data_IF_836500691075
#
_entry.id   IF_836500691075
#
_cell.length_a   1.000
_cell.length_b   1.000
_cell.length_c   1.000
_cell.angle_alpha   90.00
_cell.angle_beta   90.00
_cell.angle_gamma   90.00
#
_symmetry.space_group_name_H-M   'P 1'
#
loop_
_entity.id
_entity.type
_entity.pdbx_description
1 polymer ?
#
# COMPACT_ATOMS: atom_id res chain seq x y z
N UNK A 1 15.51 25.69 -3.95
CA UNK A 1 15.01 24.47 -3.82
C UNK A 1 15.22 24.13 -5.66
N UNK A 2 15.71 22.83 -5.12
CA UNK A 2 15.26 22.26 -6.88
C UNK A 2 14.58 21.25 -6.55
N UNK A 3 14.52 20.78 -7.62
CA UNK A 3 13.27 19.60 -8.20
C UNK A 3 13.95 18.34 -7.82
N UNK A 4 13.25 18.21 -7.15
CA UNK A 4 13.80 16.21 -7.17
C UNK A 4 12.74 15.25 -8.04
N UNK A 5 14.04 14.58 -8.43
CA UNK A 5 13.41 13.85 -9.65
C UNK A 5 12.86 12.27 -9.06
N UNK A 6 12.27 11.91 -9.16
CA UNK A 6 12.31 10.66 -8.29
C UNK A 6 11.75 9.13 -9.73
N UNK A 7 12.18 8.39 -9.35
CA UNK A 7 11.55 7.06 -10.16
C UNK A 7 10.47 6.59 -9.89
N UNK A 8 9.33 6.29 -10.52
CA UNK A 8 7.87 5.80 -10.66
C UNK A 8 8.26 4.31 -10.88
N UNK A 9 7.24 3.41 -10.28
CA UNK A 9 7.39 2.05 -10.89
C UNK A 9 6.77 1.64 -12.07
N UNK A 10 6.74 2.05 -12.90
CA UNK A 10 5.92 2.20 -13.79
C UNK A 10 7.30 2.76 -14.60
N UNK A 11 8.28 2.65 -14.71
CA UNK A 11 9.67 3.68 -15.36
C UNK A 11 9.70 5.09 -15.34
N UNK A 12 8.39 5.67 -15.69
CA UNK A 12 8.49 6.87 -15.27
C UNK A 12 9.08 7.73 -14.45
N UNK A 13 9.19 9.01 -14.22
CA UNK A 13 9.91 9.57 -13.26
C UNK A 13 8.82 11.01 -12.90
N UNK A 14 8.65 11.19 -11.56
CA UNK A 14 8.26 12.17 -10.94
C UNK A 14 9.14 13.45 -10.79
N UNK A 15 9.01 14.55 -11.60
CA UNK A 15 9.32 15.52 -10.94
C UNK A 15 8.73 16.16 -9.46
N UNK A 16 9.21 16.96 -8.42
CA UNK A 16 8.52 17.49 -7.72
C UNK A 16 9.39 18.64 -7.43
N UNK A 17 8.64 20.13 -6.93
CA UNK A 17 9.31 21.53 -7.18
C UNK A 17 9.60 21.16 -5.43
N UNK A 18 9.76 20.21 -4.62
CA UNK A 18 10.56 20.13 -3.07
C UNK A 18 9.22 19.96 -1.85
N UNK A 19 8.09 20.25 -2.78
CA UNK A 19 7.27 21.03 -1.77
C UNK A 19 6.52 19.38 -0.99
N UNK A 20 6.62 18.52 -2.10
CA UNK A 20 6.36 16.97 -1.70
C UNK A 20 7.26 16.06 -0.90
N UNK A 21 8.61 17.06 -0.50
CA UNK A 21 9.49 16.01 0.43
C UNK A 21 8.77 16.07 2.24
N UNK A 22 9.39 15.17 2.76
CA UNK A 22 8.92 15.19 4.04
C UNK A 22 9.92 15.99 4.94
N UNK A 23 8.98 17.02 5.74
CA UNK A 23 9.53 17.88 6.46
C UNK A 23 10.77 16.71 7.75
N UNK A 24 11.36 17.85 8.28
CA UNK A 24 12.29 17.14 9.54
C UNK A 24 11.61 16.15 10.15
N UNK A 25 9.80 16.39 10.46
CA UNK A 25 9.33 16.16 11.94
C UNK A 25 8.36 14.75 11.12
N UNK A 26 8.70 13.87 10.11
CA UNK A 26 7.85 13.07 9.25
C UNK A 26 7.55 11.77 9.78
N UNK A 27 8.40 11.69 10.89
CA UNK A 27 8.18 10.35 11.76
C UNK A 27 6.90 10.57 12.97
N UNK A 28 6.07 11.56 12.83
CA UNK A 28 5.10 11.96 14.11
C UNK A 28 4.16 11.89 12.97
N UNK A 29 3.66 11.19 12.10
CA UNK A 29 2.98 10.61 11.56
C UNK A 29 2.74 9.37 11.62
N UNK A 30 3.88 9.05 11.64
CA UNK A 30 3.76 7.37 11.76
C UNK A 30 3.09 6.90 13.53
N UNK A 31 1.75 6.91 13.39
CA UNK A 31 0.90 6.55 14.67
C UNK A 31 0.65 4.88 14.53
N UNK A 32 0.34 4.05 15.88
CA UNK A 32 0.37 2.64 16.16
C UNK A 32 -0.47 2.77 17.44
N UNK A 33 -1.38 2.29 17.23
CA UNK A 33 -2.64 2.18 18.16
C UNK A 33 -2.87 0.61 18.33
N UNK A 34 -2.89 -0.04 19.64
CA UNK A 34 -3.58 -0.91 20.12
C UNK A 34 -4.74 -1.04 20.81
N UNK A 35 -5.78 -2.23 20.83
CA UNK A 35 -6.65 -2.37 21.47
C UNK A 35 -8.46 -1.55 20.72
N UNK A 36 -8.08 -0.97 19.41
CA UNK A 36 -9.26 0.04 19.21
C UNK A 36 -10.46 -1.58 18.65
N UNK A 37 -9.89 -2.97 18.20
CA UNK A 37 -10.25 -3.98 17.79
C UNK A 37 -10.41 -4.57 18.82
N UNK A 38 -11.11 -5.14 19.38
CA UNK A 38 -11.69 -5.88 20.66
C UNK A 38 -11.26 -8.06 19.78
N UNK A 39 -10.37 -8.47 20.50
CA UNK A 39 -9.37 -9.47 20.32
C UNK A 39 -10.44 -10.59 19.96
N UNK A 40 -11.66 -10.90 20.82
CA UNK A 40 -12.55 -11.79 19.74
C UNK A 40 -13.35 -11.08 18.32
N UNK A 41 -13.12 -9.98 18.32
CA UNK A 41 -13.52 -9.40 16.69
C UNK A 41 -12.38 -9.51 15.61
N UNK A 42 -11.10 -9.62 16.38
CA UNK A 42 -9.51 -10.06 15.45
C UNK A 42 -9.66 -11.42 14.86
N UNK A 43 -9.94 -12.26 15.74
CA UNK A 43 -10.17 -13.90 15.59
C UNK A 43 -11.48 -14.29 14.47
N UNK A 44 -12.24 -13.34 14.82
CA UNK A 44 -14.03 -13.78 14.18
C UNK A 44 -13.12 -13.09 12.69
N UNK A 45 -12.33 -11.85 12.38
CA UNK A 45 -12.18 -11.52 10.92
C UNK A 45 -10.78 -11.96 10.38
N UNK A 46 -9.86 -12.60 11.29
CA UNK A 46 -8.79 -13.49 10.59
C UNK A 46 -9.87 -15.10 9.88
N UNK A 47 -10.56 -15.35 10.95
CA UNK A 47 -10.68 -16.16 10.21
C UNK A 47 -11.95 -16.47 8.80
N UNK A 48 -12.57 -14.99 8.82
CA UNK A 48 -13.16 -15.05 7.45
C UNK A 48 -12.03 -14.76 6.44
N UNK A 49 -10.87 -13.68 6.58
CA UNK A 49 -10.07 -13.60 6.01
C UNK A 49 -9.41 -14.82 5.12
N UNK A 50 -9.05 -16.10 6.37
CA UNK A 50 -8.66 -17.14 6.04
C UNK A 50 -9.25 -18.17 5.01
N UNK A 51 -10.51 -17.99 4.65
CA UNK A 51 -11.48 -18.52 3.42
C UNK A 51 -11.60 -17.66 2.77
N UNK A 52 -10.69 -16.91 2.25
CA UNK A 52 -10.64 -16.11 1.05
C UNK A 52 -10.06 -16.60 -0.10
N UNK A 53 -9.98 -16.65 -1.31
CA UNK A 53 -9.02 -16.73 -2.54
C UNK A 53 -7.85 -15.88 -2.10
N UNK A 54 -6.68 -16.68 -1.94
CA UNK A 54 -5.28 -15.94 -2.00
C UNK A 54 -5.16 -16.44 -3.18
N UNK A 55 -4.05 -15.53 -3.48
CA UNK A 55 -3.39 -15.35 -5.00
C UNK A 55 -2.08 -14.93 -4.46
N UNK A 56 -1.38 -15.93 -4.90
CA UNK A 56 0.28 -16.19 -5.09
C UNK A 56 0.99 -15.37 -5.72
N UNK A 57 2.46 -15.25 -5.23
CA UNK A 57 3.20 -14.16 -6.28
C UNK A 57 3.24 -12.67 -6.06
N UNK A 58 2.75 -12.24 -5.16
CA UNK A 58 2.95 -10.55 -5.21
C UNK A 58 4.28 -9.99 -4.75
N UNK A 59 4.65 -8.97 -5.14
CA UNK A 59 6.24 -8.39 -4.40
C UNK A 59 5.46 -6.57 -4.06
N UNK A 60 6.08 -6.07 -3.16
CA UNK A 60 5.74 -4.63 -2.68
C UNK A 60 6.40 -3.82 -3.93
N UNK A 61 6.97 -4.38 -4.91
CA UNK A 61 7.78 -3.59 -6.46
C UNK A 61 8.01 -4.62 -7.47
N UNK A 62 8.53 -3.94 -8.74
CA UNK A 62 9.32 -5.04 -9.53
C UNK A 62 10.39 -5.15 -9.36
N UNK A 63 11.22 -4.29 -8.53
CA UNK A 63 12.71 -4.50 -8.22
C UNK A 63 12.87 -5.65 -7.32
N UNK A 64 11.89 -5.74 -6.16
CA UNK A 64 11.77 -7.17 -5.72
C UNK A 64 11.24 -8.23 -6.64
N UNK A 65 10.52 -8.30 -7.31
CA UNK A 65 10.37 -9.16 -8.25
C UNK A 65 11.31 -9.72 -8.75
N UNK A 66 12.28 -8.85 -9.15
CA UNK A 66 13.22 -9.43 -9.85
C UNK A 66 14.37 -9.46 -9.30
N UNK A 67 14.69 -9.48 -8.14
CA UNK A 67 15.54 -10.15 -7.17
C UNK A 67 14.89 -11.17 -6.28
N UNK A 68 13.53 -11.61 -6.11
CA UNK A 68 13.48 -12.70 -5.59
C UNK A 68 13.66 -13.99 -5.21
N UNK A 69 14.24 -14.53 -4.98
CA UNK A 69 14.84 -16.00 -4.31
C UNK A 69 13.82 -16.85 -4.02
N UNK A 70 12.39 -16.43 -3.45
CA UNK A 70 11.33 -16.95 -3.02
C UNK A 70 10.05 -16.27 -3.69
N UNK A 71 9.33 -17.60 -3.74
CA UNK A 71 7.49 -17.04 -4.34
C UNK A 71 7.40 -15.68 -3.49
N UNK A 72 6.66 -14.86 -4.17
CA UNK A 72 6.15 -14.10 -3.44
C UNK A 72 4.97 -14.13 -2.17
N UNK A 73 4.93 -13.29 -1.66
CA UNK A 73 3.67 -13.40 -0.50
C UNK A 73 2.70 -13.28 -1.08
N UNK A 74 1.44 -13.89 -0.67
CA UNK A 74 -0.09 -14.00 -1.06
C UNK A 74 -0.57 -12.54 -0.84
N UNK A 75 -1.85 -12.53 -1.71
CA UNK A 75 -2.51 -10.84 -1.76
C UNK A 75 -3.95 -10.95 -2.31
N UNK A 76 -4.82 -10.58 -1.59
CA UNK A 76 -6.29 -10.13 -1.91
C UNK A 76 -6.75 -8.81 -2.10
N UNK A 77 -6.60 -8.44 -3.52
CA UNK A 77 -7.10 -7.67 -3.47
C UNK A 77 -8.82 -7.25 -3.57
N UNK A 78 -9.36 -6.09 -2.91
CA UNK A 78 -10.72 -5.99 -1.92
C UNK A 78 -11.39 -5.07 -2.91
N UNK A 79 -11.00 -3.79 -3.15
CA UNK A 79 -11.31 -3.38 -3.55
C UNK A 79 -10.92 -1.42 -3.80
N UNK A 80 -11.27 -0.61 -4.95
CA UNK A 80 -10.70 0.83 -4.85
C UNK A 80 -9.36 0.39 -6.31
N UNK A 81 -9.12 1.68 -6.46
CA UNK A 81 -7.73 1.75 -7.16
C UNK A 81 -6.74 3.14 -7.11
N UNK A 82 -5.72 3.63 -6.70
CA UNK A 82 -4.86 4.54 -6.55
C UNK A 82 -5.03 5.37 -7.33
N UNK A 83 -5.54 5.26 -8.57
CA UNK A 83 -5.09 5.90 -9.69
C UNK A 83 -6.63 6.56 -10.25
N UNK A 84 -7.42 5.86 -9.73
CA UNK A 84 -8.71 6.45 -9.84
C UNK A 84 -8.93 7.10 -8.70
N UNK A 85 -8.89 8.74 -7.98
CA UNK A 85 -8.88 9.55 -6.97
C UNK A 85 -10.41 9.71 -6.48
N UNK A 86 -11.00 9.10 -6.91
CA UNK A 86 -12.65 8.75 -6.09
C UNK A 86 -12.49 7.54 -4.79
N UNK A 87 -13.42 8.27 -3.67
CA UNK A 87 -13.61 8.02 -2.80
C UNK A 87 -14.59 6.29 -3.17
N UNK A 88 -13.94 5.48 -2.59
CA UNK A 88 -14.42 4.15 -2.90
C UNK A 88 -14.88 3.74 -1.38
N UNK A 89 -16.50 2.85 -1.89
CA UNK A 89 -17.25 2.26 -1.13
C UNK A 89 -16.91 0.87 -0.79
N UNK A 90 -16.70 0.47 0.90
CA UNK A 90 -16.44 -0.80 1.13
C UNK A 90 -17.35 -1.42 1.29
N UNK A 91 -17.75 -2.62 0.10
CA UNK A 91 -18.35 -3.82 -0.10
C UNK A 91 -18.72 -4.95 0.64
N UNK A 92 -17.85 -5.41 1.34
CA UNK A 92 -17.54 -6.35 2.49
C UNK A 92 -17.61 -5.71 4.33
N UNK A 93 -18.91 -6.25 4.46
CA UNK A 93 -19.48 -5.39 5.71
C UNK A 93 -18.20 -6.12 6.84
N UNK A 94 -17.61 -6.83 7.12
CA UNK A 94 -16.55 -7.36 8.05
C UNK A 94 -15.50 -6.30 7.73
N UNK A 95 -14.85 -5.81 6.37
CA UNK A 95 -14.11 -4.58 6.42
C UNK A 95 -14.39 -3.54 6.67
N UNK A 96 -15.71 -2.92 6.33
CA UNK A 96 -16.44 -2.05 7.07
C UNK A 96 -16.41 -2.11 8.33
N UNK A 97 -16.87 -2.38 8.67
CA UNK A 97 -16.57 -2.82 10.40
C UNK A 97 -15.40 -2.77 10.94
N UNK A 98 -14.61 -2.84 10.36
CA UNK A 98 -12.95 -1.97 10.57
C UNK A 98 -12.10 -1.04 11.04
N UNK A 99 -13.34 -0.64 9.23
CA UNK A 99 -12.77 0.68 8.85
C UNK A 99 -13.36 1.59 9.82
N UNK A 100 -14.74 1.35 10.30
CA UNK A 100 -15.55 2.31 10.90
C UNK A 100 -15.03 2.51 12.44
N UNK A 101 -14.24 1.26 13.09
CA UNK A 101 -13.35 1.30 13.98
C UNK A 101 -12.36 1.88 14.33
N UNK A 102 -11.96 1.53 13.62
CA UNK A 102 -10.22 2.14 13.41
C UNK A 102 -10.67 3.99 12.68
N UNK A 103 -11.78 4.02 12.04
CA UNK A 103 -11.53 5.63 11.91
C UNK A 103 -10.46 6.42 11.02
N UNK A 104 -9.72 6.22 10.56
CA UNK A 104 -8.35 6.84 10.17
C UNK A 104 -8.39 8.39 9.81
N UNK A 105 -9.75 9.04 9.46
CA UNK A 105 -9.74 10.26 8.90
C UNK A 105 -9.63 10.55 8.35
N UNK A 106 -9.32 9.53 7.19
CA UNK A 106 -8.95 9.77 5.42
C UNK A 106 -10.06 9.43 4.57
N UNK A 107 -10.30 9.66 3.22
CA UNK A 107 -10.82 9.34 2.56
C UNK A 107 -10.43 7.95 2.13
N UNK A 108 -11.22 6.68 1.83
CA UNK A 108 -10.51 5.17 1.35
C UNK A 108 -10.65 5.57 -0.33
N UNK A 109 -9.32 4.93 -0.57
CA UNK A 109 -8.99 4.92 -2.37
C UNK A 109 -8.79 3.15 -3.14
N UNK A 110 -8.10 2.69 -1.59
CA UNK A 110 -7.96 1.08 -2.07
C UNK A 110 -8.04 0.74 -1.08
N UNK A 111 -8.35 -0.60 -0.93
CA UNK A 111 -7.69 -1.60 0.61
C UNK A 111 -7.79 -3.08 0.07
N UNK A 112 -6.93 -4.27 0.43
CA UNK A 112 -6.51 -4.93 0.45
C UNK A 112 -6.23 -5.96 1.31
N UNK A 113 -5.89 -7.10 1.19
CA UNK A 113 -4.96 -8.24 2.26
C UNK A 113 -3.57 -8.65 1.77
N UNK A 114 -2.88 -8.44 2.50
CA UNK A 114 -1.36 -9.37 2.45
C UNK A 114 -1.10 -10.34 3.61
N UNK A 115 -0.72 -11.17 2.96
CA UNK A 115 -0.61 -12.70 3.57
C UNK A 115 0.92 -12.88 3.53
N UNK A 116 1.80 -13.20 4.66
CA UNK A 116 2.81 -13.64 4.48
C UNK A 116 3.17 -14.59 5.47
N UNK A 117 3.91 -15.99 4.73
CA UNK A 117 4.29 -17.07 5.50
C UNK A 117 5.51 -16.69 5.82
N UNK A 118 6.19 -17.97 6.06
CA UNK A 118 7.52 -18.25 6.66
C UNK A 118 8.63 -17.72 5.77
N UNK A 119 9.78 -16.90 5.96
CA UNK A 119 10.52 -16.31 5.02
C UNK A 119 10.29 -15.68 3.74
N UNK A 120 8.87 -15.33 3.24
CA UNK A 120 8.34 -14.18 2.99
C UNK A 120 8.83 -12.79 3.58
N UNK A 121 9.12 -12.08 2.84
CA UNK A 121 9.25 -10.43 3.09
C UNK A 121 8.57 -9.00 2.04
N UNK A 122 8.77 -8.14 2.53
CA UNK A 122 8.33 -6.41 1.48
C UNK A 122 9.84 -6.64 0.69
N UNK A 123 9.75 -5.34 0.19
CA UNK A 123 10.78 -4.68 -0.15
C UNK A 123 10.53 -3.39 0.74
N UNK A 124 11.58 -2.35 0.57
CA UNK A 124 11.36 -1.39 1.03
C UNK A 124 11.29 -0.36 -0.15
N UNK A 125 9.73 0.27 0.21
CA UNK A 125 9.06 0.86 -1.23
C UNK A 125 8.23 2.13 -0.17
N UNK A 126 7.69 2.83 -0.99
CA UNK A 126 6.81 4.07 -0.62
C UNK A 126 5.67 3.64 -1.29
N UNK A 127 4.46 3.96 -0.42
CA UNK A 127 3.04 3.81 -0.88
C UNK A 127 1.84 4.83 -1.71
N UNK A 128 2.38 6.01 -1.50
CA UNK A 128 2.43 7.26 -2.07
C UNK A 128 3.47 8.38 -2.21
N UNK A 129 3.08 9.22 -3.30
CA UNK A 129 3.93 10.33 -4.28
C UNK A 129 3.84 11.23 -3.87
N UNK A 130 2.20 11.80 -2.91
CA UNK A 130 1.93 13.03 -2.79
C UNK A 130 1.76 12.91 -1.18
N UNK A 131 1.54 14.85 -0.56
CA UNK A 131 1.47 15.15 -0.15
C UNK A 131 -0.02 14.38 0.73
N UNK A 132 -0.30 14.31 1.73
CA UNK A 132 -2.01 13.86 2.02
C UNK A 132 -2.27 12.63 1.60
N UNK A 133 -1.55 11.54 1.19
CA UNK A 133 -1.59 9.94 1.09
C UNK A 133 -1.03 9.31 1.93
N UNK A 134 -2.10 8.52 2.85
CA UNK A 134 -1.72 7.85 3.62
C UNK A 134 -2.19 6.48 3.48
N UNK A 135 -1.53 5.32 4.46
CA UNK A 135 -1.34 4.07 4.37
C UNK A 135 -1.73 4.04 6.14
N UNK A 136 -3.18 2.88 6.14
CA UNK A 136 -3.61 2.33 7.33
C UNK A 136 -3.60 0.93 7.35
N UNK A 137 -2.73 0.46 8.29
CA UNK A 137 -2.73 -1.61 8.70
C UNK A 137 -2.80 -1.40 9.61
N UNK A 138 -4.13 -2.71 9.55
CA UNK A 138 -4.38 -4.16 10.87
C UNK A 138 -4.12 -4.88 10.73
N UNK A 139 -3.46 -5.19 11.84
CA UNK A 139 -2.88 -6.89 11.96
C UNK A 139 -4.15 -7.38 11.92
N UNK A 140 -4.39 -8.91 11.70
CA UNK A 140 -5.58 -9.90 11.83
C UNK A 140 -4.90 -11.15 12.38
N UNK A 141 -3.76 -11.68 12.32
CA UNK A 141 -3.10 -13.02 12.93
C UNK A 141 -3.47 -12.65 14.66
N UNK A 142 -4.53 -13.58 15.55
CA UNK A 142 -3.95 -13.84 16.61
C UNK A 142 -2.93 -14.41 17.11
N UNK A 143 -2.50 -14.13 18.50
CA UNK A 143 -1.25 -14.79 19.09
C UNK A 143 0.01 -14.54 18.53
N UNK A 144 -0.04 -13.52 17.72
CA UNK A 144 1.13 -12.86 17.61
C UNK A 144 2.09 -12.54 18.08
N UNK A 145 3.72 -13.17 18.38
CA UNK A 145 4.38 -12.41 19.30
C UNK A 145 5.68 -11.95 18.17
N UNK A 146 6.84 -11.45 19.44
CA UNK A 146 7.83 -10.84 18.84
C UNK A 146 8.74 -11.59 18.04
N UNK A 147 8.67 -13.01 19.28
CA UNK A 147 9.18 -14.19 18.04
C UNK A 147 8.98 -14.20 16.76
N UNK A 148 7.78 -14.19 16.51
CA UNK A 148 7.28 -14.52 14.96
C UNK A 148 7.93 -13.90 13.53
N UNK A 149 8.64 -12.82 14.61
CA UNK A 149 9.29 -11.64 13.41
C UNK A 149 7.92 -11.11 12.69
N UNK A 150 8.29 -10.99 11.19
CA UNK A 150 7.32 -10.02 10.30
C UNK A 150 7.09 -8.67 10.80
N UNK A 151 8.21 -8.26 11.65
CA UNK A 151 7.58 -6.40 11.51
C UNK A 151 7.46 -5.71 10.71
N UNK A 152 7.32 -3.75 10.89
CA UNK A 152 6.88 -3.33 9.95
C UNK A 152 8.02 -1.70 10.39
N UNK A 153 9.01 -1.75 9.56
CA UNK A 153 9.94 -0.93 9.51
C UNK A 153 9.93 0.27 8.80
N UNK A 154 10.27 1.26 9.42
CA UNK A 154 9.80 2.71 8.69
C UNK A 154 11.55 3.35 9.19
N UNK A 155 12.07 3.65 7.31
CA UNK A 155 13.31 4.09 7.22
C UNK A 155 13.17 5.40 7.25
N UNK A 156 14.60 6.13 7.21
CA UNK A 156 14.51 7.58 6.83
C UNK A 156 14.47 8.32 5.60
N UNK A 157 13.54 9.23 4.65
CA UNK A 157 13.36 9.44 3.35
C UNK A 157 14.83 9.33 2.43
N UNK A 158 15.47 9.46 2.99
CA UNK A 158 16.96 9.77 2.29
C UNK A 158 17.68 8.83 2.16
N UNK A 159 17.38 7.59 1.89
CA UNK A 159 17.86 5.82 1.58
C UNK A 159 18.69 6.70 0.10
N UNK A 160 20.40 5.93 0.47
CA UNK A 160 20.76 6.24 -1.23
C UNK A 160 20.07 4.67 -2.02
N UNK A 161 20.29 4.28 -3.01
CA UNK A 161 20.27 3.06 -4.29
C UNK A 161 21.08 2.40 -3.39
N UNK A 162 22.11 2.07 -3.14
CA UNK A 162 22.54 1.14 -2.37
C UNK A 162 21.97 0.70 -0.93
N UNK A 163 21.47 1.66 -0.28
CA UNK A 163 20.66 1.38 0.71
C UNK A 163 19.56 1.16 0.96
N UNK A 164 18.63 1.14 -0.42
CA UNK A 164 17.75 0.35 -0.66
C UNK A 164 18.04 -1.27 -0.86
N UNK A 165 19.01 -1.19 -2.01
CA UNK A 165 19.48 -2.32 -2.54
C UNK A 165 19.76 -3.53 -1.40
N UNK A 166 20.36 -2.84 -0.43
CA UNK A 166 20.78 -3.60 0.98
C UNK A 166 19.82 -4.36 1.62
N UNK A 167 19.07 -3.87 2.07
CA UNK A 167 17.36 -3.62 2.64
C UNK A 167 16.82 -4.56 2.10
N UNK A 168 16.61 -4.61 0.83
CA UNK A 168 15.81 -5.95 -0.03
C UNK A 168 16.89 -7.13 -0.25
N UNK A 169 18.18 -6.90 0.38
CA UNK A 169 19.32 -8.70 0.51
C UNK A 169 18.97 -9.12 1.88
N UNK A 170 18.60 -7.88 2.92
CA UNK A 170 18.92 -8.82 4.57
C UNK A 170 17.58 -8.79 4.75
N UNK A 171 16.54 -9.71 4.71
CA UNK A 171 15.71 -9.48 4.71
C UNK A 171 14.69 -10.11 6.26
N UNK A 172 15.58 -10.60 7.24
CA UNK A 172 16.04 -10.77 8.74
C UNK A 172 16.90 -10.00 9.23
N UNK A 173 17.09 -8.36 8.98
CA UNK A 173 17.24 -7.34 9.89
C UNK A 173 18.22 -6.84 9.44
N UNK A 174 19.03 -6.12 10.11
CA UNK A 174 19.91 -4.79 9.42
C UNK A 174 21.27 -5.46 10.41
N UNK A 175 22.38 -6.05 9.75
CA UNK A 175 23.34 -5.71 10.81
C UNK A 175 24.33 -4.94 10.34
N UNK A 176 24.71 -4.32 11.69
CA UNK A 176 25.63 -3.35 11.65
C UNK A 176 24.95 -1.19 11.68
N UNK A 177 25.86 -0.47 10.66
CA UNK A 177 25.27 1.01 10.82
C UNK A 177 24.39 0.89 9.99
N UNK A 178 23.33 0.40 9.42
CA UNK A 178 22.35 0.38 8.49
C UNK A 178 20.78 0.58 9.53
N UNK A 179 20.81 -0.22 10.63
CA UNK A 179 20.00 0.84 11.62
C UNK A 179 19.99 1.44 11.66
N UNK A 180 20.62 2.61 12.26
CA UNK A 180 20.50 3.87 12.18
C UNK A 180 19.19 4.42 11.27
N UNK A 181 18.67 3.96 10.24
CA UNK A 181 18.02 4.35 8.97
C UNK A 181 16.75 3.70 9.25
N UNK A 182 16.61 3.10 10.43
CA UNK A 182 15.28 3.07 10.86
C UNK A 182 14.74 3.90 11.89
N UNK A 183 13.59 3.87 11.71
CA UNK A 183 13.33 5.66 12.77
C UNK A 183 12.15 5.37 13.25
N UNK A 184 11.11 3.67 13.44
CA UNK A 184 10.07 3.32 14.01
C UNK A 184 10.42 1.56 13.58
N UNK A 185 10.03 0.95 14.36
CA UNK A 185 9.70 -0.26 14.08
C UNK A 185 8.33 -0.82 14.99
N UNK A 186 7.43 -1.72 14.38
CA UNK A 186 6.39 -2.67 15.12
C UNK A 186 6.03 -3.90 14.47
N UNK A 187 5.88 -4.45 15.74
CA UNK A 187 5.63 -6.01 15.16
C UNK A 187 4.41 -6.37 15.26
N UNK A 188 3.95 -7.10 14.51
CA UNK A 188 2.29 -7.24 13.93
C UNK A 188 1.64 -7.67 14.83
N UNK A 189 1.27 -7.33 16.09
CA UNK A 189 0.34 -7.78 17.14
C UNK A 189 -0.77 -7.44 16.51
N UNK A 190 -1.91 -8.63 17.51
CA UNK A 190 -3.31 -8.94 17.03
C UNK A 190 -3.64 -7.60 17.41
N UNK A 191 -4.47 -6.65 16.25
CA UNK A 191 -5.60 -5.94 16.51
C UNK A 191 -4.43 -4.30 16.81
N UNK A 192 -3.31 -4.45 16.32
CA UNK A 192 -2.53 -3.47 16.29
C UNK A 192 -2.93 -2.57 14.97
N UNK A 193 -3.09 -1.20 14.68
CA UNK A 193 -3.40 -0.39 13.97
C UNK A 193 -2.30 0.57 13.62
N UNK A 194 -1.54 0.60 12.29
CA UNK A 194 -0.67 1.62 12.12
C UNK A 194 -0.65 2.29 11.09
N UNK A 195 -0.53 3.25 10.97
CA UNK A 195 -1.10 5.20 10.29
C UNK A 195 0.08 5.77 10.47
N UNK A 196 0.61 5.79 8.82
CA UNK A 196 1.34 6.56 8.09
C UNK A 196 1.23 7.18 7.14
N UNK A 197 2.27 8.05 7.00
CA UNK A 197 2.38 8.91 5.49
C UNK A 197 2.95 8.35 4.69
N UNK A 198 2.41 8.06 3.15
CA UNK A 198 2.51 6.99 2.43
C UNK A 198 4.06 7.20 1.71
N UNK A 199 4.65 8.43 1.54
CA UNK A 199 6.38 8.93 1.50
C UNK A 199 7.30 8.54 2.49
N UNK A 200 6.85 7.71 3.47
CA UNK A 200 7.64 7.37 4.05
C UNK A 200 8.01 5.77 3.88
N UNK A 201 9.32 5.55 3.63
CA UNK A 201 10.07 4.63 3.31
C UNK A 201 9.66 3.24 4.13
N UNK A 202 9.68 2.46 3.77
CA UNK A 202 8.75 1.38 5.07
C UNK A 202 9.13 -0.14 3.93
N UNK A 203 9.28 -1.11 5.10
CA UNK A 203 9.67 -2.46 4.43
C UNK A 203 8.77 -3.22 5.58
N UNK A 204 8.19 -4.83 5.08
CA UNK A 204 7.82 -5.30 6.11
C UNK A 204 8.63 -6.88 5.99
N UNK A 205 9.09 -6.85 7.38
CA UNK A 205 10.23 -7.94 7.89
C UNK A 205 9.78 -9.57 7.45
N UNK A 206 10.45 -10.08 7.23
CA UNK A 206 10.17 -11.23 7.22
C UNK A 206 9.52 -12.63 7.99
N UNK A 207 8.49 -13.14 8.18
CA UNK A 207 8.01 -14.26 9.15
C UNK A 207 8.92 -15.02 9.43
N UNK A 208 9.27 -15.21 11.41
CA UNK A 208 10.47 -16.28 11.20
C UNK A 208 10.21 -17.67 11.59
N UNK A 209 8.52 -17.98 12.07
CA UNK A 209 7.86 -19.33 12.10
C UNK A 209 6.71 -19.69 10.93
N UNK A 210 6.33 -20.39 11.15
CA UNK A 210 4.96 -20.96 9.95
C UNK A 210 3.95 -20.54 10.59
N UNK A 211 3.87 -19.93 11.26
CA UNK A 211 2.17 -18.96 10.99
C UNK A 211 2.02 -17.95 10.14
N UNK A 212 1.14 -18.05 9.40
CA UNK A 212 0.65 -17.29 8.44
C UNK A 212 0.23 -15.42 9.47
N UNK A 213 1.30 -14.54 8.42
CA UNK A 213 1.10 -13.27 9.09
C UNK A 213 -0.51 -12.54 7.79
N UNK A 214 -1.25 -12.01 8.48
CA UNK A 214 -2.54 -11.37 7.88
C UNK A 214 -2.46 -10.09 8.23
N UNK A 215 -2.50 -9.15 6.69
CA UNK A 215 -2.38 -7.71 7.08
C UNK A 215 -3.62 -7.21 5.92
N UNK A 216 -5.08 -6.65 6.78
CA UNK A 216 -5.43 -5.72 6.21
C UNK A 216 -5.16 -4.38 5.89
N UNK A 217 -5.00 -4.30 5.02
CA UNK A 217 -4.26 -3.02 4.41
C UNK A 217 -5.47 -1.38 3.66
N UNK A 218 -5.60 -0.54 4.27
CA UNK A 218 -6.19 0.59 3.74
C UNK A 218 -5.36 1.96 2.95
N UNK A 219 -5.68 1.93 2.04
CA UNK A 219 -5.20 3.74 1.30
C UNK A 219 -5.81 4.47 0.89
N UNK A 220 -5.73 5.78 1.68
CA UNK A 220 -6.08 6.86 1.27
C UNK A 220 -5.83 8.36 1.50
N UNK A 221 -6.50 9.36 1.20
CA UNK A 221 -6.14 10.60 0.88
C UNK A 221 -7.08 12.24 2.17
N UNK A 222 -6.45 12.55 2.37
CA UNK A 222 -7.16 13.74 3.25
C UNK A 222 -7.65 14.79 2.05
N UNK A 223 -6.78 14.82 1.09
CA UNK A 223 -7.38 15.41 -0.15
C UNK A 223 -8.89 15.85 -0.10
N UNK A 224 -9.49 16.69 -0.99
CA UNK A 224 -10.55 16.84 -1.53
C UNK A 224 -10.72 16.29 -2.63
N UNK A 225 -11.57 14.39 -3.00
CA UNK A 225 -11.91 14.24 -4.06
C UNK A 225 -12.54 15.47 -4.87
N UNK A 226 -11.45 15.80 -6.21
CA UNK A 226 -12.21 16.68 -7.00
C UNK A 226 -13.34 14.95 -7.98
N UNK A 227 -14.70 15.38 -8.10
CA UNK A 227 -15.29 14.62 -8.69
C UNK A 227 -14.61 15.08 -10.52
N UNK A 228 -14.63 14.35 -11.12
CA UNK A 228 -14.31 14.59 -12.31
C UNK A 228 -15.67 14.57 -12.75
N UNK A 229 -15.81 16.01 -13.59
CA UNK A 229 -17.23 16.30 -14.33
C UNK A 229 -16.70 15.56 -15.32
N UNK A 230 -17.71 14.40 -15.81
CA UNK A 230 -17.84 13.52 -17.07
C UNK A 230 -17.72 14.59 -17.92
N UNK A 231 -16.88 15.05 -18.59
CA UNK A 231 -17.08 15.89 -19.64
C UNK A 231 -17.92 15.46 -20.74
N UNK A 232 -18.83 16.10 -20.94
CA UNK A 232 -20.01 15.53 -22.08
C UNK A 232 -19.74 15.06 -23.66
N UNK A 233 -19.65 13.83 -23.48
CA UNK A 233 -19.07 13.22 -25.06
C UNK A 233 -19.58 13.94 -26.12
N UNK A 234 -19.16 14.54 -26.65
CA UNK A 234 -19.23 15.07 -27.84
C UNK A 234 -19.19 14.26 -29.04
N UNK A 235 -19.82 13.47 -28.86
CA UNK A 235 -20.49 12.85 -30.20
C UNK A 235 -20.81 13.46 -31.43
N UNK A 236 -19.25 13.12 -32.03
CA UNK A 236 -18.55 13.53 -33.38
C UNK A 236 -19.15 12.41 -34.05
N UNK A 237 -20.35 11.60 -33.93
CA UNK A 237 -20.54 10.98 -35.16
C UNK A 237 -20.56 11.27 -36.26
N UNK A 238 -19.79 11.85 -36.84
CA UNK A 238 -19.86 12.62 -38.47
C UNK A 238 -19.98 10.89 -39.42
N UNK A 239 -21.28 10.69 -40.02
CA UNK A 239 -21.94 9.94 -40.82
C UNK A 239 -21.07 10.04 -41.84
N UNK A 240 -20.05 8.71 -42.28
CA UNK A 240 -19.46 8.96 -43.71
C UNK A 240 -19.66 8.35 -44.65
N UNK A 241 -21.33 8.09 -44.75
CA UNK A 241 -21.97 7.68 -45.74
C UNK A 241 -22.90 8.73 -46.57
N UNK A 242 -23.13 9.84 -46.03
CA UNK A 242 -23.93 10.89 -46.99
C UNK A 242 -23.19 11.91 -47.82
N UNK A 243 -23.39 10.82 -49.07
CA UNK A 243 -22.76 12.29 -50.09
C UNK A 243 -22.34 10.81 -51.33
N UNK A 244 -23.03 10.29 -52.13
CA UNK A 244 -22.74 9.85 -53.32
C UNK A 244 -24.07 9.46 -54.11
N UNK A 245 -24.61 10.23 -54.46
CA UNK A 245 -25.85 10.02 -55.41
C UNK A 245 -25.08 9.89 -56.75
N UNK A 246 -25.04 8.89 -57.32
CA UNK A 246 -24.81 8.26 -58.53
C UNK A 246 -25.79 9.10 -59.38
N UNK A 247 -25.81 10.24 -59.94
CA UNK A 247 -26.12 10.82 -61.35
C UNK A 247 -25.85 9.45 -62.89
N UNK A 248 -27.02 8.51 -62.88
CA UNK A 248 -27.18 7.44 -63.97
C UNK A 248 -27.09 8.91 -64.99
N UNK A 249 -26.22 8.89 -66.30
CA UNK A 249 -26.33 9.09 -67.38
C UNK A 249 -26.77 7.95 -68.49
N UNK A 250 -27.08 7.92 -69.38
CA UNK A 250 -27.65 7.17 -70.42
C UNK A 250 -26.49 6.46 -71.65
#
# INVERSE_FOLDING_TARGET
MGDVIMKQPDGGYHVTDGSNMLGGDYHKTIRASDGTIPEEDIKRYYDIAMKLDWQDGWYSSEEMKAQAKTSGYKHIHLGGHDTKREEYEIQQDWVKEIWEKVNPGMKLLRHYLNGHGKHQSGGIHLDGWTANQYTCIVYLTPGWEPEDGGSIEFWTPNLTDEQRAMAIKTPYGLNGDESKNIVKSYWPRAGRVVLFDGRIPHVARAVETDKFRVSLVFKGTTDEIKKEEEEPVKNTSKDPFKGTSIEGKD
#
